data_IF_186713333866
#
_entry.id   IF_186713333866
#
_cell.length_a   1.000
_cell.length_b   1.000
_cell.length_c   1.000
_cell.angle_alpha   90.00
_cell.angle_beta   90.00
_cell.angle_gamma   90.00
#
_symmetry.space_group_name_H-M   'P 1'
#
loop_
_entity.id
_entity.type
_entity.pdbx_description
1 polymer ?
#
# COMPACT_ATOMS: atom_id res chain seq x y z
N UNK A 1 94.26 25.51 9.27
CA UNK A 1 93.09 26.13 9.04
C UNK A 1 91.91 25.56 9.32
N UNK A 2 91.27 25.72 9.69
CA UNK A 2 89.33 25.29 9.48
C UNK A 2 88.43 26.20 9.30
N UNK A 3 87.91 26.34 8.29
CA UNK A 3 86.29 26.81 8.11
C UNK A 3 85.55 26.46 8.01
N UNK A 4 84.11 26.33 9.24
CA UNK A 4 83.31 25.74 9.30
C UNK A 4 82.16 26.87 8.97
N UNK A 5 81.49 26.54 7.73
CA UNK A 5 80.23 27.45 7.40
C UNK A 5 78.76 26.68 8.13
N UNK A 6 78.30 27.96 8.33
CA UNK A 6 77.48 27.34 9.46
C UNK A 6 75.74 28.27 8.68
N UNK A 7 74.97 27.24 8.84
CA UNK A 7 73.63 27.53 8.02
C UNK A 7 72.64 27.74 9.00
N UNK A 8 72.05 29.08 9.03
CA UNK A 8 70.87 29.42 9.89
C UNK A 8 69.82 28.83 9.99
N UNK A 9 69.68 28.55 11.37
CA UNK A 9 68.25 27.80 12.09
C UNK A 9 67.27 29.34 12.16
N UNK A 10 66.38 29.24 10.97
CA UNK A 10 64.74 29.70 11.46
C UNK A 10 63.92 29.41 12.26
N UNK A 11 63.31 30.03 13.67
CA UNK A 11 62.86 29.37 14.79
C UNK A 11 61.80 28.85 14.41
N UNK A 12 61.38 27.82 14.98
CA UNK A 12 60.07 26.68 14.77
C UNK A 12 58.77 27.34 15.04
N UNK A 13 58.59 28.54 15.70
CA UNK A 13 57.40 28.82 16.20
C UNK A 13 56.61 29.73 15.11
N UNK A 14 57.21 30.28 13.89
CA UNK A 14 56.63 30.83 12.46
C UNK A 14 55.88 29.80 12.31
N UNK A 15 56.65 28.63 12.18
CA UNK A 15 55.95 27.47 11.30
C UNK A 15 54.62 26.93 11.68
N UNK A 16 54.64 27.21 13.08
CA UNK A 16 53.24 26.66 14.09
C UNK A 16 52.39 27.78 13.48
N UNK A 17 52.62 28.87 14.04
CA UNK A 17 51.29 29.75 14.11
C UNK A 17 50.92 30.43 12.42
N UNK A 18 51.50 29.99 11.92
CA UNK A 18 51.01 29.93 10.48
C UNK A 18 50.46 29.24 9.91
N UNK A 19 50.82 27.60 10.01
CA UNK A 19 49.75 26.57 10.18
C UNK A 19 48.58 26.67 11.11
N UNK A 20 48.74 26.96 12.21
CA UNK A 20 47.06 27.28 13.13
C UNK A 20 46.13 28.21 12.13
N UNK A 21 47.17 29.27 11.87
CA UNK A 21 46.16 30.33 11.03
C UNK A 21 45.69 30.25 9.62
N UNK A 22 46.29 29.03 8.86
CA UNK A 22 45.93 28.43 7.75
C UNK A 22 44.74 27.35 8.25
N UNK A 23 44.54 26.36 8.87
CA UNK A 23 43.47 25.71 9.53
C UNK A 23 42.36 26.65 9.75
N UNK A 24 42.37 27.67 10.57
CA UNK A 24 41.31 28.66 11.38
C UNK A 24 40.50 28.86 9.78
N UNK A 25 41.46 29.59 9.02
CA UNK A 25 40.55 30.24 7.79
C UNK A 25 40.18 29.21 7.03
N UNK A 26 40.63 27.74 7.22
CA UNK A 26 40.00 27.30 6.11
C UNK A 26 38.77 26.25 6.86
N UNK A 27 38.89 26.28 8.27
CA UNK A 27 37.37 26.25 8.55
C UNK A 27 36.43 27.20 8.63
N UNK A 28 37.18 28.06 8.67
CA UNK A 28 35.78 29.91 8.47
C UNK A 28 34.89 29.50 6.98
N UNK A 29 36.39 29.69 6.17
CA UNK A 29 35.83 29.06 4.77
C UNK A 29 34.19 27.95 4.45
N UNK A 30 34.95 26.82 5.08
CA UNK A 30 33.71 25.83 5.01
C UNK A 30 32.43 25.97 5.73
N UNK A 31 32.81 26.46 6.73
CA UNK A 31 31.50 27.32 7.71
C UNK A 31 30.46 28.64 6.74
N UNK A 32 31.21 29.18 6.26
CA UNK A 32 30.66 30.45 5.17
C UNK A 32 29.87 29.62 3.90
N UNK A 33 30.59 28.19 3.45
CA UNK A 33 30.49 27.73 2.35
C UNK A 33 29.04 27.30 2.64
N UNK A 34 28.80 26.04 3.92
CA UNK A 34 28.04 25.62 4.74
C UNK A 34 26.42 26.58 5.07
N UNK A 35 27.28 27.94 5.22
CA UNK A 35 26.08 28.73 5.54
C UNK A 35 25.13 29.33 4.44
N UNK A 36 26.11 29.69 3.68
CA UNK A 36 25.74 30.27 2.39
C UNK A 36 24.93 29.21 1.02
N UNK A 37 25.39 27.86 1.25
CA UNK A 37 24.69 26.67 0.68
C UNK A 37 23.00 27.02 1.43
N UNK A 38 22.90 26.87 3.23
CA UNK A 38 21.92 26.87 4.23
C UNK A 38 21.02 28.01 3.67
N UNK A 39 21.56 28.87 3.81
CA UNK A 39 20.37 30.44 2.89
C UNK A 39 20.39 30.01 2.15
N UNK A 40 20.71 29.12 0.42
CA UNK A 40 20.15 29.03 -0.39
C UNK A 40 19.22 28.09 -0.46
N UNK A 41 19.31 27.25 0.38
CA UNK A 41 18.48 25.90 0.26
C UNK A 41 16.93 26.54 0.55
N UNK A 42 16.55 27.55 1.35
CA UNK A 42 15.29 27.86 2.02
C UNK A 42 14.38 28.16 0.93
N UNK A 43 14.36 27.74 -0.64
CA UNK A 43 13.52 27.95 -1.50
C UNK A 43 13.42 27.11 -2.78
N UNK A 44 12.65 25.75 -2.90
CA UNK A 44 12.33 24.95 -4.02
C UNK A 44 13.63 23.72 -4.15
N UNK A 45 12.88 22.71 -5.06
CA UNK A 45 13.18 21.17 -5.32
C UNK A 45 14.40 21.16 -6.05
N UNK A 46 15.34 19.96 -5.47
CA UNK A 46 15.53 19.11 -6.88
C UNK A 46 17.02 19.34 -6.58
N UNK A 47 17.59 17.49 -6.43
CA UNK A 47 19.05 17.15 -7.02
C UNK A 47 20.11 17.67 -7.19
N UNK A 48 21.00 17.60 -6.07
CA UNK A 48 22.90 17.50 -6.16
C UNK A 48 23.29 16.48 -6.30
N UNK A 49 23.49 15.12 -6.70
CA UNK A 49 23.90 14.36 -6.62
C UNK A 49 24.78 14.33 -8.27
N UNK A 50 24.09 14.89 -9.44
CA UNK A 50 24.79 15.07 -11.02
C UNK A 50 26.05 15.82 -10.92
N UNK A 51 25.66 16.55 -10.18
CA UNK A 51 26.94 17.94 -10.23
C UNK A 51 28.08 17.37 -9.99
N UNK A 52 28.48 16.56 -8.71
CA UNK A 52 29.27 16.48 -8.15
C UNK A 52 30.29 15.84 -8.56
N UNK A 53 30.07 15.15 -10.11
CA UNK A 53 31.12 13.64 -10.89
C UNK A 53 31.52 14.73 -11.88
N UNK A 54 31.45 15.96 -11.98
CA UNK A 54 32.02 17.10 -12.82
C UNK A 54 33.35 17.40 -12.73
N UNK A 55 34.27 17.55 -11.67
CA UNK A 55 35.17 18.26 -11.67
C UNK A 55 36.43 17.46 -11.80
N UNK A 56 37.21 17.97 -12.97
CA UNK A 56 37.93 16.97 -13.45
C UNK A 56 39.27 16.88 -12.40
N UNK A 57 40.28 15.65 -12.77
CA UNK A 57 41.06 15.65 -12.62
C UNK A 57 41.88 15.56 -14.03
N UNK A 58 43.12 16.39 -14.81
CA UNK A 58 43.41 16.51 -15.49
C UNK A 58 45.00 15.45 -15.97
N UNK A 59 45.30 15.03 -17.25
CA UNK A 59 46.70 14.52 -17.63
C UNK A 59 47.45 13.28 -16.89
N UNK A 60 47.08 11.63 -17.47
CA UNK A 60 48.22 11.26 -18.61
C UNK A 60 47.96 10.10 -19.15
N UNK A 61 48.19 9.24 -20.13
CA UNK A 61 47.80 8.18 -20.53
C UNK A 61 47.07 8.13 -21.98
N UNK A 62 48.01 7.87 -23.29
CA UNK A 62 47.19 8.01 -24.41
C UNK A 62 47.80 6.60 -25.17
N UNK A 63 47.17 6.69 -26.45
CA UNK A 63 47.47 4.86 -26.93
C UNK A 63 46.44 3.71 -26.89
N UNK A 64 45.61 3.85 -27.69
CA UNK A 64 44.39 2.88 -28.08
C UNK A 64 43.33 2.68 -28.98
N UNK A 65 43.46 1.97 -30.35
CA UNK A 65 42.43 2.51 -30.96
C UNK A 65 41.10 1.85 -30.95
N UNK A 66 40.19 1.74 -31.93
CA UNK A 66 38.60 1.26 -31.32
C UNK A 66 38.59 -0.08 -32.14
N UNK A 67 37.44 -0.87 -30.91
CA UNK A 67 36.73 -1.85 -31.34
C UNK A 67 36.00 -2.90 -30.17
N UNK A 68 35.13 -2.22 -29.51
CA UNK A 68 33.82 -3.11 -29.76
C UNK A 68 32.23 -2.71 -29.34
N UNK A 69 31.79 -3.16 -29.73
CA UNK A 69 29.98 -2.24 -29.59
C UNK A 69 29.45 -2.83 -27.83
N UNK A 70 29.72 -2.14 -27.41
CA UNK A 70 28.76 -2.29 -25.99
C UNK A 70 27.58 -1.18 -26.36
N UNK A 71 26.68 -1.71 -26.51
CA UNK A 71 25.39 -1.57 -26.19
C UNK A 71 25.23 -0.39 -24.60
N UNK A 72 24.94 0.84 -24.71
CA UNK A 72 24.80 1.19 -23.72
C UNK A 72 23.23 0.83 -23.63
N UNK A 73 22.81 0.29 -21.80
CA UNK A 73 21.05 -0.17 -21.88
C UNK A 73 20.69 1.02 -21.92
N UNK A 74 19.30 0.94 -22.69
CA UNK A 74 18.09 1.82 -22.98
C UNK A 74 17.68 2.17 -21.55
N UNK A 75 17.16 3.81 -21.77
CA UNK A 75 17.22 4.09 -20.55
C UNK A 75 15.48 4.11 -20.55
N UNK A 76 15.08 2.80 -20.51
CA UNK A 76 13.20 2.38 -21.01
C UNK A 76 13.01 1.47 -20.56
N UNK A 77 13.76 0.23 -20.25
CA UNK A 77 13.37 -0.94 -20.18
C UNK A 77 12.93 -0.94 -18.23
N UNK A 78 11.40 -0.21 -17.94
CA UNK A 78 10.85 -0.47 -16.59
C UNK A 78 10.93 -1.80 -16.81
N UNK A 79 10.98 -2.81 -16.30
CA UNK A 79 10.82 -4.06 -15.82
C UNK A 79 9.21 -3.74 -15.32
N UNK A 80 8.28 -4.02 -15.30
CA UNK A 80 6.72 -3.51 -14.55
C UNK A 80 7.17 -5.01 -14.06
N UNK A 81 6.72 -4.81 -12.37
CA UNK A 81 6.22 -6.08 -11.41
C UNK A 81 4.57 -5.86 -11.88
N UNK A 82 4.20 -6.91 -12.45
CA UNK A 82 2.74 -7.60 -12.16
C UNK A 82 2.07 -6.99 -10.95
N UNK A 83 0.85 -6.62 -10.47
CA UNK A 83 0.42 -6.16 -9.64
C UNK A 83 0.93 -5.55 -8.27
N UNK A 84 2.17 -4.43 -8.27
CA UNK A 84 2.76 -3.99 -7.64
C UNK A 84 3.26 -2.37 -7.83
N UNK A 85 2.29 -2.42 -7.19
CA UNK A 85 3.41 -0.48 -7.00
C UNK A 85 4.18 -0.20 -5.55
N UNK A 86 5.09 0.44 -5.78
CA UNK A 86 6.57 0.12 -4.95
C UNK A 86 6.83 1.64 -4.81
N UNK A 87 6.45 1.60 -3.04
CA UNK A 87 6.61 2.88 -2.42
C UNK A 87 8.72 3.46 -2.99
N UNK A 88 8.85 4.51 -3.59
CA UNK A 88 10.10 5.22 -3.56
C UNK A 88 11.22 5.32 -2.67
N UNK A 89 10.67 5.05 -1.70
CA UNK A 89 11.97 4.72 -0.40
C UNK A 89 12.10 3.10 -0.28
N UNK A 90 11.50 2.05 -0.81
CA UNK A 90 12.00 0.79 -1.19
C UNK A 90 13.44 0.61 -1.75
N UNK A 91 14.27 -0.54 -1.02
CA UNK A 91 15.97 -0.81 -1.83
C UNK A 91 15.71 -1.14 -3.05
N UNK A 92 16.60 -0.94 -4.00
CA UNK A 92 17.20 -1.99 -4.75
C UNK A 92 17.00 -3.70 -5.36
N UNK A 93 17.53 -3.83 -3.71
CA UNK A 93 17.81 -4.97 -3.62
C UNK A 93 16.50 -5.86 -3.02
N UNK A 94 15.79 -5.23 -2.60
CA UNK A 94 14.06 -5.67 -2.53
C UNK A 94 13.42 -5.79 -3.77
N UNK A 95 13.81 -4.81 -4.86
CA UNK A 95 13.46 -4.18 -5.91
C UNK A 95 13.48 -5.68 -7.09
N UNK A 96 14.86 -6.14 -7.00
CA UNK A 96 15.61 -7.17 -7.26
C UNK A 96 14.88 -8.74 -6.63
N UNK A 97 14.58 -8.61 -5.81
CA UNK A 97 13.85 -9.83 -5.19
C UNK A 97 12.76 -10.03 -5.31
N UNK A 98 11.53 -8.50 -5.58
CA UNK A 98 10.30 -9.17 -6.25
C UNK A 98 10.48 -9.54 -7.83
N UNK A 99 11.52 -9.01 -8.38
CA UNK A 99 11.66 -9.23 -10.05
C UNK A 99 11.79 -10.72 -10.13
N UNK A 100 12.25 -11.34 -8.61
CA UNK A 100 12.52 -12.85 -8.99
C UNK A 100 11.81 -13.70 -8.69
N UNK A 101 10.25 -13.17 -7.89
CA UNK A 101 9.53 -13.89 -7.16
C UNK A 101 8.07 -14.05 -8.51
N UNK A 102 8.76 -14.01 -9.12
CA UNK A 102 7.78 -14.74 -10.60
C UNK A 102 7.48 -15.80 -10.23
N UNK A 103 7.27 -16.67 -9.42
CA UNK A 103 6.81 -18.14 -9.26
C UNK A 103 8.15 -19.00 -8.84
N UNK A 104 7.75 -20.50 -8.39
CA UNK A 104 6.74 -20.99 -8.24
C UNK A 104 5.50 -20.68 -7.69
N UNK A 105 3.70 -21.38 -7.67
CA UNK A 105 2.80 -21.28 -6.96
C UNK A 105 3.47 -22.11 -5.25
N UNK A 106 3.14 -20.98 -4.48
CA UNK A 106 3.63 -21.58 -3.02
C UNK A 106 2.37 -22.34 -2.89
N UNK A 107 2.77 -23.77 -1.97
CA UNK A 107 1.41 -24.55 -2.07
C UNK A 107 0.76 -23.67 -1.06
N UNK A 108 -1.09 -23.64 -1.47
CA UNK A 108 -2.12 -23.06 0.05
C UNK A 108 -1.91 -24.33 1.41
N UNK A 109 -1.54 -22.53 2.59
CA UNK A 109 -1.62 -23.49 3.55
C UNK A 109 -2.89 -23.77 4.22
N UNK A 110 -2.94 -24.79 4.97
CA UNK A 110 -4.33 -25.80 5.10
C UNK A 110 -4.96 -25.14 6.23
N UNK A 111 -6.16 -24.18 6.39
CA UNK A 111 -6.63 -23.45 7.25
C UNK A 111 -8.27 -24.47 7.44
N UNK A 112 -7.75 -25.65 6.78
CA UNK A 112 -8.68 -26.68 8.01
C UNK A 112 -8.81 -27.18 9.24
N UNK A 113 -9.61 -27.61 10.37
CA UNK A 113 -9.56 -28.54 11.29
C UNK A 113 -9.99 -27.62 12.83
N UNK A 114 -10.25 -28.15 13.53
CA UNK A 114 -11.35 -27.47 14.61
C UNK A 114 -10.81 -26.45 15.40
N UNK A 115 -9.32 -26.11 15.38
CA UNK A 115 -8.66 -25.28 15.95
C UNK A 115 -8.60 -23.96 15.23
N UNK A 116 -8.47 -23.08 15.87
CA UNK A 116 -8.37 -21.55 15.33
C UNK A 116 -7.39 -21.80 14.08
N UNK A 117 -7.73 -21.10 13.27
CA UNK A 117 -6.10 -20.78 11.75
C UNK A 117 -5.82 -19.74 11.40
N UNK A 118 -7.19 -18.68 11.35
CA UNK A 118 -6.93 -17.35 11.06
C UNK A 118 -7.42 -16.17 12.12
N UNK A 119 -6.33 -15.23 12.41
CA UNK A 119 -6.26 -14.28 13.71
C UNK A 119 -6.89 -13.05 12.28
N UNK A 120 -8.13 -12.77 12.70
CA UNK A 120 -8.75 -11.56 12.11
C UNK A 120 -8.21 -10.52 13.05
N UNK A 121 -7.97 -9.43 12.92
CA UNK A 121 -7.31 -8.25 13.70
C UNK A 121 -7.40 -6.78 13.19
N UNK A 122 -7.24 -5.49 13.90
CA UNK A 122 -7.34 -4.58 13.47
C UNK A 122 -6.40 -3.80 14.22
N UNK A 123 -5.15 -2.81 13.45
CA UNK A 123 -4.47 -1.99 14.28
C UNK A 123 -4.94 -0.62 14.35
N UNK A 124 -5.66 -0.51 13.30
CA UNK A 124 -6.78 0.92 13.30
C UNK A 124 -8.02 0.46 13.24
N UNK A 125 -8.75 0.05 14.37
CA UNK A 125 -9.80 -0.32 14.78
C UNK A 125 -10.85 0.84 14.65
N UNK A 126 -10.54 2.01 14.95
CA UNK A 126 -11.20 3.25 14.99
C UNK A 126 -11.75 3.70 13.16
N UNK A 127 -11.21 3.13 11.95
CA UNK A 127 -11.31 3.44 10.57
C UNK A 127 -12.63 3.39 10.31
N UNK A 128 -13.50 4.34 10.07
CA UNK A 128 -14.74 4.63 9.76
C UNK A 128 -14.70 4.91 8.04
N UNK A 129 -15.85 4.67 7.11
CA UNK A 129 -16.22 4.63 6.48
C UNK A 129 -17.11 6.18 6.02
N UNK A 130 -17.83 6.56 4.67
CA UNK A 130 -18.18 7.83 4.77
C UNK A 130 -19.48 7.36 4.94
N UNK A 131 -20.52 8.45 6.33
CA UNK A 131 -21.63 7.77 6.29
C UNK A 131 -22.69 8.21 5.22
N UNK A 132 -23.68 7.66 5.33
CA UNK A 132 -24.96 7.05 4.80
C UNK A 132 -26.15 7.27 5.42
N UNK A 133 -27.44 7.57 4.77
CA UNK A 133 -28.08 7.88 5.26
C UNK A 133 -28.79 6.23 6.31
N UNK A 134 -28.23 5.29 5.67
CA UNK A 134 -28.22 3.92 6.37
C UNK A 134 -27.13 3.77 7.13
N UNK A 135 -26.12 4.64 7.59
CA UNK A 135 -24.80 4.03 8.09
C UNK A 135 -24.48 5.46 8.75
N UNK A 136 -25.27 6.43 10.06
CA UNK A 136 -24.65 7.36 10.65
C UNK A 136 -24.02 6.95 12.03
N UNK A 137 -22.64 7.82 12.24
CA UNK A 137 -22.42 7.52 13.44
C UNK A 137 -21.42 8.32 14.06
N UNK A 138 -21.20 8.76 15.38
CA UNK A 138 -20.73 9.61 15.63
C UNK A 138 -19.29 10.01 16.16
N UNK A 139 -18.43 10.63 15.05
CA UNK A 139 -16.85 11.27 15.25
C UNK A 139 -16.39 10.76 16.20
N UNK A 140 -15.27 9.94 16.71
CA UNK A 140 -14.35 10.26 17.36
C UNK A 140 -13.30 10.93 17.03
N UNK A 141 -12.83 11.41 16.04
CA UNK A 141 -12.15 12.33 15.39
C UNK A 141 -12.41 12.09 13.75
N UNK A 142 -12.23 12.93 12.74
CA UNK A 142 -12.46 12.71 11.26
C UNK A 142 -12.57 11.44 10.60
N UNK A 143 -13.43 10.99 10.23
CA UNK A 143 -13.24 9.47 9.34
C UNK A 143 -12.92 8.27 10.40
N UNK A 144 -13.37 8.77 11.62
CA UNK A 144 -13.08 7.42 12.92
C UNK A 144 -14.06 7.48 13.68
N UNK A 145 -14.71 6.55 14.38
CA UNK A 145 -15.76 5.93 15.15
C UNK A 145 -15.19 5.06 16.29
N UNK A 146 -15.70 5.34 17.34
CA UNK A 146 -15.66 4.28 18.79
C UNK A 146 -16.99 3.13 17.97
N UNK A 147 -17.85 3.27 17.56
CA UNK A 147 -18.73 2.40 17.22
C UNK A 147 -18.39 1.16 16.32
N UNK A 148 -18.23 0.23 16.85
CA UNK A 148 -17.67 -1.06 15.98
C UNK A 148 -18.63 -1.32 14.77
N UNK A 149 -19.73 -1.68 15.23
CA UNK A 149 -20.59 -1.94 13.95
C UNK A 149 -20.59 -0.65 12.87
N UNK A 150 -19.97 0.75 12.93
CA UNK A 150 -19.87 1.29 11.75
C UNK A 150 -18.30 1.59 11.55
N UNK A 151 -16.98 0.60 11.79
CA UNK A 151 -15.78 0.94 11.52
C UNK A 151 -15.24 0.09 10.27
N UNK A 152 -13.68 -0.62 10.53
CA UNK A 152 -13.42 -1.85 9.48
C UNK A 152 -13.82 -2.69 10.49
N UNK A 153 -14.10 -2.50 11.78
CA UNK A 153 -14.45 -3.71 12.89
C UNK A 153 -15.57 -4.45 12.33
N UNK A 154 -16.25 -3.99 11.87
CA UNK A 154 -17.55 -4.63 10.90
C UNK A 154 -17.33 -5.08 9.65
N UNK A 155 -16.03 -4.96 9.11
CA UNK A 155 -15.71 -5.34 7.88
C UNK A 155 -15.12 -6.43 8.37
N UNK A 156 -14.19 -6.77 9.52
CA UNK A 156 -13.52 -7.92 10.16
C UNK A 156 -14.40 -8.72 10.43
N UNK A 157 -15.57 -8.51 11.04
CA UNK A 157 -16.78 -9.28 11.40
C UNK A 157 -17.29 -10.44 10.67
N UNK A 158 -17.92 -9.11 9.86
CA UNK A 158 -18.43 -9.72 8.27
C UNK A 158 -17.61 -11.07 7.59
N UNK A 159 -15.92 -10.48 7.63
CA UNK A 159 -15.08 -11.50 7.08
C UNK A 159 -14.88 -12.80 7.97
N UNK A 160 -14.90 -12.77 8.97
CA UNK A 160 -15.18 -14.33 10.17
C UNK A 160 -16.58 -14.76 10.00
N UNK A 161 -17.66 -14.24 9.79
CA UNK A 161 -18.94 -14.49 9.44
C UNK A 161 -18.68 -15.81 8.47
N UNK A 162 -18.23 -14.97 6.75
CA UNK A 162 -18.02 -15.30 6.02
C UNK A 162 -17.08 -16.99 5.96
N UNK A 163 -15.75 -16.81 6.57
CA UNK A 163 -14.91 -17.92 6.75
C UNK A 163 -15.62 -18.76 7.81
N UNK A 164 -16.58 -18.21 8.76
CA UNK A 164 -16.64 -19.70 9.91
C UNK A 164 -18.04 -20.23 8.85
N UNK A 165 -19.09 -19.96 8.19
CA UNK A 165 -20.57 -20.12 8.02
C UNK A 165 -20.37 -20.76 7.13
N UNK A 166 -19.63 -20.34 5.91
CA UNK A 166 -19.88 -20.60 4.08
C UNK A 166 -18.43 -21.73 4.11
N UNK A 167 -17.56 -21.18 4.82
CA UNK A 167 -15.93 -22.07 4.29
C UNK A 167 -15.41 -23.05 5.36
N UNK A 168 -16.23 -22.93 6.45
CA UNK A 168 -15.57 -24.07 7.77
C UNK A 168 -14.29 -23.32 8.45
N UNK A 169 -13.81 -22.35 8.08
CA UNK A 169 -12.25 -22.08 8.44
C UNK A 169 -12.61 -21.50 9.79
N UNK A 170 -11.69 -22.22 10.62
CA UNK A 170 -11.81 -21.55 12.32
C UNK A 170 -11.26 -19.93 12.19
N UNK A 171 -11.96 -18.84 12.86
CA UNK A 171 -11.71 -18.06 12.51
C UNK A 171 -11.28 -17.08 14.29
N UNK A 172 -10.37 -16.56 14.60
CA UNK A 172 -10.98 -15.67 15.98
C UNK A 172 -11.12 -14.18 14.94
N UNK A 173 -11.71 -13.65 15.42
CA UNK A 173 -11.68 -12.34 15.31
C UNK A 173 -11.67 -10.96 16.62
N UNK A 174 -10.27 -10.61 17.22
CA UNK A 174 -10.29 -9.44 17.72
C UNK A 174 -10.37 -8.23 17.76
N UNK A 175 -11.63 -7.60 18.45
CA UNK A 175 -12.19 -6.42 18.25
C UNK A 175 -11.27 -5.18 19.29
N UNK A 176 -10.08 -5.13 19.48
CA UNK A 176 -9.56 -4.58 20.10
C UNK A 176 -9.24 -2.91 19.40
N UNK A 177 -9.39 -1.74 20.63
CA UNK A 177 -8.99 -0.70 19.87
C UNK A 177 -7.47 -0.59 20.48
N UNK A 178 -6.90 -0.79 19.69
CA UNK A 178 -5.39 -1.01 19.79
C UNK A 178 -4.89 1.02 19.36
N UNK A 179 -5.48 2.02 19.41
CA UNK A 179 -5.55 3.03 19.12
C UNK A 179 -5.71 4.69 20.05
N UNK A 180 -5.95 3.60 21.25
CA UNK A 180 -5.78 4.17 22.88
C UNK A 180 -4.58 4.57 23.26
N UNK A 181 -4.08 6.23 22.95
CA UNK A 181 -3.42 6.99 23.73
C UNK A 181 -2.72 8.39 23.04
N UNK A 182 -1.85 9.17 23.80
CA UNK A 182 -1.84 10.26 23.20
C UNK A 182 -0.90 10.32 21.36
N UNK A 183 -0.53 9.31 20.94
CA UNK A 183 -0.02 8.99 19.75
C UNK A 183 -0.19 7.99 18.66
N UNK A 184 -1.08 7.95 18.33
CA UNK A 184 -1.12 6.55 17.17
C UNK A 184 -0.23 5.83 16.32
N UNK A 185 1.06 6.59 16.66
CA UNK A 185 2.60 5.68 16.62
C UNK A 185 2.48 4.38 17.40
N UNK A 186 1.72 4.61 18.38
CA UNK A 186 1.70 3.14 19.19
C UNK A 186 0.68 2.11 18.87
N UNK A 187 0.07 1.91 18.16
CA UNK A 187 -1.15 1.44 17.71
C UNK A 187 -0.23 -0.03 17.50
N UNK A 188 0.38 -0.41 16.40
CA UNK A 188 1.16 -1.40 15.75
C UNK A 188 2.07 -2.19 16.81
N UNK A 189 2.35 -1.45 18.10
CA UNK A 189 2.89 -1.96 19.56
C UNK A 189 1.77 -2.89 20.45
N UNK A 190 0.80 -2.44 20.15
CA UNK A 190 -0.16 -3.07 20.94
C UNK A 190 -0.83 -3.66 20.21
N UNK A 191 -1.19 -4.16 19.03
CA UNK A 191 -2.07 -4.99 17.72
C UNK A 191 -1.06 -6.47 17.59
N UNK A 192 0.52 -5.63 17.86
CA UNK A 192 1.53 -7.01 18.38
C UNK A 192 1.80 -7.47 19.59
N UNK A 193 1.04 -7.32 20.27
CA UNK A 193 0.75 -7.67 21.47
C UNK A 193 -0.07 -8.90 21.34
N UNK A 194 -1.32 -8.31 21.08
CA UNK A 194 -2.52 -8.99 21.01
C UNK A 194 -1.92 -10.15 20.34
N UNK A 195 -1.36 -9.85 18.39
CA UNK A 195 -1.35 -11.00 17.76
C UNK A 195 -0.47 -12.20 18.89
N UNK A 196 0.91 -11.56 19.50
CA UNK A 196 1.54 -12.46 20.56
C UNK A 196 0.48 -13.42 21.21
N UNK A 197 -0.28 -12.71 22.10
CA UNK A 197 -1.36 -13.41 22.53
C UNK A 197 -1.92 -14.49 22.38
N UNK A 198 -2.63 -14.35 20.79
CA UNK A 198 -3.24 -15.50 20.39
C UNK A 198 -2.63 -16.18 19.81
N UNK A 199 -1.03 -15.80 19.53
CA UNK A 199 -0.52 -17.22 18.70
C UNK A 199 0.19 -18.03 19.93
N UNK A 200 0.63 -17.50 21.01
CA UNK A 200 1.04 -18.38 22.06
C UNK A 200 -0.36 -19.31 22.74
N UNK A 201 -1.65 -18.44 22.71
CA UNK A 201 -3.17 -19.32 23.29
C UNK A 201 -3.14 -20.32 22.47
N UNK A 202 -3.07 -19.89 20.72
CA UNK A 202 -3.58 -20.87 19.82
C UNK A 202 -2.23 -21.00 18.19
N UNK A 203 -1.86 -22.02 19.26
CA UNK A 203 -0.06 -22.23 18.22
C UNK A 203 -1.02 -22.86 16.71
N UNK A 204 -2.17 -23.52 16.38
CA UNK A 204 -2.70 -23.60 15.29
C UNK A 204 -3.00 -22.46 14.27
N UNK A 205 -2.88 -21.13 14.46
CA UNK A 205 -3.39 -19.75 13.78
C UNK A 205 -1.91 -20.11 13.12
N UNK A 206 -2.40 -19.89 11.11
CA UNK A 206 -1.25 -19.82 10.50
C UNK A 206 -1.13 -18.16 10.25
N UNK A 207 -2.30 -17.68 9.55
CA UNK A 207 -2.73 -16.47 9.22
C UNK A 207 -3.25 -15.64 9.96
N UNK A 208 -2.86 -14.28 9.50
CA UNK A 208 -3.09 -13.36 10.15
C UNK A 208 -3.28 -11.87 9.61
N UNK A 209 -4.59 -11.38 9.24
CA UNK A 209 -4.97 -10.68 8.57
C UNK A 209 -5.47 -9.22 9.21
N UNK A 210 -4.80 -8.17 9.16
CA UNK A 210 -5.06 -6.92 9.27
C UNK A 210 -5.91 -6.03 8.73
N UNK A 211 -7.56 -5.83 9.01
CA UNK A 211 -8.55 -4.74 8.26
C UNK A 211 -8.15 -3.74 8.51
N UNK A 212 -7.65 -2.75 7.33
CA UNK A 212 -7.82 -1.02 7.49
C UNK A 212 -9.01 -0.97 6.41
N UNK A 213 -8.91 0.69 5.84
CA UNK A 213 -9.60 0.92 4.88
C UNK A 213 -8.53 2.54 4.75
N UNK A 214 -8.28 2.67 3.34
CA UNK A 214 -7.29 3.45 3.16
C UNK A 214 -7.53 4.91 3.13
N UNK A 215 -6.81 5.94 2.55
CA UNK A 215 -6.97 7.23 2.84
C UNK A 215 -6.98 7.91 1.37
N UNK A 216 -8.42 8.48 0.93
CA UNK A 216 -8.90 8.53 -0.53
C UNK A 216 -9.08 10.08 -0.30
N UNK A 217 -9.00 10.42 -1.81
CA UNK A 217 -8.15 12.06 -1.88
C UNK A 217 -9.68 12.75 -2.65
N UNK A 218 -10.79 12.18 -2.72
CA UNK A 218 -11.84 12.87 -3.12
C UNK A 218 -13.19 12.24 -3.54
N UNK A 219 -13.09 10.87 -4.54
CA UNK A 219 -13.68 10.34 -5.11
C UNK A 219 -14.11 8.74 -3.89
N UNK A 220 -15.46 8.10 -4.56
CA UNK A 220 -15.41 6.17 -3.99
C UNK A 220 -14.80 5.65 -5.47
N UNK A 221 -14.10 4.97 -4.33
CA UNK A 221 -13.15 3.50 -5.13
C UNK A 221 -13.85 2.18 -5.52
N UNK A 222 -14.87 1.83 -5.85
CA UNK A 222 -15.58 1.44 -6.46
C UNK A 222 -15.90 0.23 -8.05
N UNK A 223 -15.58 -1.11 -7.39
CA UNK A 223 -16.45 -1.71 -9.04
C UNK A 223 -17.72 -2.18 -9.23
N UNK A 224 -18.46 -2.22 -9.87
CA UNK A 224 -19.83 -3.24 -10.03
C UNK A 224 -19.31 -4.51 -10.58
N UNK A 225 -19.91 -5.53 -9.48
CA UNK A 225 -19.91 -7.07 -9.30
C UNK A 225 -21.53 -7.18 -9.21
N UNK A 226 -21.75 -8.59 -10.52
CA UNK A 226 -23.22 -8.98 -9.51
C UNK A 226 -24.55 -7.72 -9.73
N UNK A 227 -23.82 -6.57 -10.01
CA UNK A 227 -25.30 -5.16 -10.59
C UNK A 227 -24.90 -4.53 -8.75
N UNK A 228 -23.80 -5.21 -7.77
CA UNK A 228 -23.70 -4.73 -6.22
C UNK A 228 -22.62 -3.34 -6.85
N UNK A 229 -22.62 -2.08 -5.84
CA UNK A 229 -21.22 -1.50 -5.84
C UNK A 229 -20.84 -2.87 -4.84
N UNK A 230 -19.20 -2.47 -5.06
CA UNK A 230 -17.99 -3.33 -4.09
C UNK A 230 -16.93 -2.28 -4.14
N UNK A 231 -16.43 -2.42 -2.68
CA UNK A 231 -15.40 -1.48 -2.20
C UNK A 231 -14.13 -2.42 -3.17
N UNK A 232 -13.19 -1.21 -4.07
CA UNK A 232 -11.98 -2.04 -4.47
C UNK A 232 -10.80 -2.16 -3.22
N UNK A 233 -9.83 -3.50 -3.69
CA UNK A 233 -9.12 -3.68 -2.53
C UNK A 233 -8.11 -3.31 -2.57
N UNK A 234 -6.75 -3.47 -1.71
CA UNK A 234 -5.75 -3.28 -2.14
C UNK A 234 -4.94 -4.51 -0.79
N UNK A 235 -3.86 -4.86 -1.23
CA UNK A 235 -3.00 -5.32 0.07
C UNK A 235 -1.41 -4.51 0.61
N UNK A 236 -1.09 -3.95 1.42
CA UNK A 236 0.23 -3.21 2.04
C UNK A 236 1.29 -4.68 2.32
N UNK A 237 2.40 -4.54 1.93
CA UNK A 237 3.79 -5.36 1.90
C UNK A 237 4.71 -4.61 2.80
N UNK A 238 4.94 -4.77 3.99
CA UNK A 238 6.41 -3.92 4.50
C UNK A 238 7.76 -5.07 4.01
N UNK A 239 8.73 -4.24 3.74
CA UNK A 239 9.76 -5.12 3.41
C UNK A 239 10.88 -4.89 4.72
N UNK A 240 10.09 -4.64 5.76
CA UNK A 240 11.32 -3.81 7.29
C UNK A 240 12.31 -3.33 6.89
N UNK A 241 12.39 -2.47 5.60
CA UNK A 241 13.15 -1.36 5.89
C UNK A 241 12.63 -0.34 6.40
N UNK A 242 13.46 0.12 7.40
CA UNK A 242 12.71 1.78 8.30
C UNK A 242 12.92 3.05 7.19
N UNK A 243 11.99 3.72 7.78
CA UNK A 243 12.41 5.05 6.83
C UNK A 243 13.97 6.01 6.58
N UNK A 244 14.87 5.18 7.55
CA UNK A 244 15.88 5.95 7.63
C UNK A 244 17.25 4.81 6.77
N UNK A 245 16.16 4.21 6.53
CA UNK A 245 17.53 2.53 5.94
C UNK A 245 17.85 1.57 6.93
N UNK A 246 18.13 1.48 8.21
CA UNK A 246 18.21 1.32 9.17
C UNK A 246 16.49 -0.06 9.51
N UNK A 247 16.79 -0.96 9.14
CA UNK A 247 15.66 -1.85 9.05
C UNK A 247 15.30 -1.94 10.57
N UNK A 248 13.77 -3.14 10.60
CA UNK A 248 13.68 -3.19 12.09
C UNK A 248 14.76 -4.80 12.65
N UNK A 249 14.55 -4.65 13.75
CA UNK A 249 15.36 -6.24 14.26
C UNK A 249 14.68 -7.32 13.96
N UNK A 250 13.43 -7.97 14.40
CA UNK A 250 12.61 -8.64 13.47
C UNK A 250 12.07 -8.60 12.29
N UNK A 251 12.61 -8.53 11.18
CA UNK A 251 12.46 -8.69 9.78
C UNK A 251 11.05 -9.47 9.46
N UNK A 252 9.87 -8.82 8.60
CA UNK A 252 9.10 -10.12 8.14
C UNK A 252 9.61 -10.86 7.12
N UNK A 253 9.12 -11.80 6.55
CA UNK A 253 9.27 -12.56 4.87
C UNK A 253 8.36 -12.20 4.41
N UNK A 254 9.38 -10.86 4.01
CA UNK A 254 8.06 -9.83 3.18
C UNK A 254 7.80 -10.64 1.45
N UNK A 255 8.39 -11.73 1.20
CA UNK A 255 9.16 -12.50 0.00
C UNK A 255 7.20 -13.46 -0.02
N UNK A 256 7.13 -14.12 1.37
CA UNK A 256 5.99 -14.87 1.54
C UNK A 256 4.87 -14.12 1.75
N UNK A 257 5.06 -13.29 1.84
CA UNK A 257 3.75 -12.28 2.19
C UNK A 257 3.48 -11.25 0.80
N UNK A 258 4.77 -11.57 0.31
CA UNK A 258 4.19 -10.88 -1.25
C UNK A 258 3.84 -11.70 -2.11
N UNK A 259 4.08 -13.05 -2.03
CA UNK A 259 3.60 -14.23 -2.40
C UNK A 259 2.17 -15.19 -2.14
N UNK A 260 1.92 -14.08 -1.20
CA UNK A 260 0.58 -14.85 -0.48
C UNK A 260 -0.42 -13.90 -0.94
N UNK A 261 -0.37 -12.18 -0.95
CA UNK A 261 -1.07 -11.17 -1.63
C UNK A 261 -0.90 -11.55 -2.92
N UNK A 262 -0.05 -11.61 -4.36
CA UNK A 262 0.12 -11.69 -5.04
C UNK A 262 -0.90 -12.95 -5.71
N UNK A 263 -0.89 -14.28 -5.50
CA UNK A 263 -1.71 -15.23 -5.38
C UNK A 263 -3.45 -15.24 -4.97
N UNK A 264 -3.43 -14.07 -3.96
CA UNK A 264 -4.88 -13.38 -3.85
C UNK A 264 -5.66 -12.60 -4.48
N UNK A 265 -4.53 -11.48 -5.34
CA UNK A 265 -4.93 -10.39 -6.18
C UNK A 265 -5.27 -11.42 -7.58
N UNK A 266 -4.54 -12.03 -8.13
CA UNK A 266 -4.93 -13.10 -9.19
C UNK A 266 -5.93 -13.54 -8.71
N UNK A 267 -6.61 -13.76 -8.08
CA UNK A 267 -7.88 -14.65 -7.52
C UNK A 267 -8.84 -13.55 -8.11
N UNK A 268 -9.09 -12.77 -6.98
CA UNK A 268 -9.91 -11.49 -7.46
C UNK A 268 -10.18 -11.14 -8.32
N UNK A 269 -8.88 -10.55 -9.19
CA UNK A 269 -8.87 -10.34 -10.74
C UNK A 269 -9.47 -11.57 -11.55
N UNK A 270 -9.93 -12.48 -11.38
CA UNK A 270 -11.00 -12.88 -12.42
C UNK A 270 -12.10 -12.71 -12.13
N UNK A 271 -12.51 -12.28 -11.29
CA UNK A 271 -13.62 -12.34 -10.68
C UNK A 271 -14.27 -11.07 -10.69
N UNK A 272 -13.74 -9.91 -11.00
CA UNK A 272 -13.57 -8.46 -12.31
C UNK A 272 -12.06 -7.86 -11.90
N UNK A 273 -11.51 -7.39 -13.37
CA UNK A 273 -10.32 -7.21 -13.50
C UNK A 273 -10.30 -5.91 -12.75
N UNK A 274 -11.56 -5.10 -12.20
CA UNK A 274 -10.84 -3.68 -11.27
C UNK A 274 -11.03 -4.14 -9.96
N UNK A 275 -11.40 -5.68 -9.10
CA UNK A 275 -11.71 -5.63 -8.14
C UNK A 275 -10.74 -5.42 -7.20
N UNK A 276 -9.44 -5.01 -7.27
CA UNK A 276 -8.20 -5.01 -6.72
C UNK A 276 -7.51 -3.62 -7.14
N UNK A 277 -6.33 -3.31 -6.20
CA UNK A 277 -5.51 -2.06 -6.69
C UNK A 277 -4.43 -2.76 -6.78
N UNK A 278 -3.24 -2.54 -7.51
CA UNK A 278 -1.66 -2.83 -7.44
C UNK A 278 -1.39 -2.90 -5.78
N UNK A 279 -0.50 -4.27 -5.65
CA UNK A 279 -0.46 -4.33 -4.17
C UNK A 279 0.68 -3.45 -3.55
N UNK A 280 0.61 -2.86 -2.97
CA UNK A 280 1.08 -1.30 -2.24
C UNK A 280 2.50 -2.11 -1.18
N UNK A 281 4.01 -1.85 -2.40
CA UNK A 281 5.43 -2.01 -1.19
C UNK A 281 5.63 -1.20 -0.64
N UNK A 282 6.18 -1.23 0.76
CA UNK A 282 6.05 0.27 1.17
C UNK A 282 7.65 -0.23 2.64
N UNK A 283 8.10 1.06 2.76
CA UNK A 283 8.88 0.36 3.90
C UNK A 283 8.45 0.48 4.93
N UNK A 284 8.50 -0.42 6.10
CA UNK A 284 7.66 -0.22 7.22
C UNK A 284 7.74 -1.92 7.48
N UNK A 285 7.13 -2.18 8.59
CA UNK A 285 6.67 -3.62 9.06
C UNK A 285 5.64 -4.23 9.28
N UNK A 286 4.49 -3.11 9.28
CA UNK A 286 3.23 -3.37 9.61
C UNK A 286 2.91 -4.95 10.11
N UNK A 287 3.38 -5.00 11.27
CA UNK A 287 3.47 -6.84 12.34
C UNK A 287 3.62 -7.84 11.37
N UNK A 288 4.05 -7.81 9.86
CA UNK A 288 3.73 -8.77 8.85
C UNK A 288 5.22 -9.46 9.31
N UNK A 289 6.10 -9.64 10.68
CA UNK A 289 7.04 -10.48 10.68
C UNK A 289 6.55 -11.64 11.54
N UNK A 290 5.42 -11.52 12.26
CA UNK A 290 4.78 -12.76 13.03
C UNK A 290 4.29 -13.85 12.59
N UNK A 291 4.25 -13.97 11.40
CA UNK A 291 4.21 -15.08 10.45
C UNK A 291 4.98 -14.71 9.02
N UNK A 292 4.79 -15.87 8.03
CA UNK A 292 5.19 -15.95 6.92
C UNK A 292 3.47 -16.21 5.74
N UNK A 293 2.56 -15.46 6.77
CA UNK A 293 1.38 -15.44 6.40
C UNK A 293 0.53 -14.65 6.67
N UNK A 294 1.50 -13.59 6.55
CA UNK A 294 0.47 -11.85 7.24
C UNK A 294 -0.35 -11.35 6.02
N UNK A 295 -0.96 -11.06 5.94
CA UNK A 295 -1.57 -9.70 5.36
C UNK A 295 -2.32 -8.08 6.06
N UNK A 296 -1.86 -7.56 5.27
CA UNK A 296 -2.34 -6.21 5.37
C UNK A 296 -3.71 -5.96 4.19
N UNK A 297 -5.12 -5.66 4.56
CA UNK A 297 -5.56 -5.63 3.51
C UNK A 297 -6.47 -4.08 3.49
N UNK A 298 -6.76 -3.48 2.32
CA UNK A 298 -7.00 -2.38 2.61
C UNK A 298 -8.27 -2.20 1.82
N UNK A 299 -10.00 -1.88 3.01
CA UNK A 299 -11.14 -2.44 2.15
C UNK A 299 -11.90 -1.24 1.30
N UNK A 300 -11.60 -0.76 0.27
CA UNK A 300 -11.74 0.40 -0.24
C UNK A 300 -10.93 1.76 0.38
N UNK A 301 -11.61 3.23 0.41
CA UNK A 301 -10.46 3.74 1.44
C UNK A 301 -12.36 4.78 2.05
N UNK A 302 -11.23 5.65 2.84
CA UNK A 302 -12.67 6.77 4.13
C UNK A 302 -13.78 6.71 2.97
N UNK A 303 -13.72 7.59 1.59
CA UNK A 303 -14.90 7.66 0.84
C UNK A 303 -16.09 6.79 0.30
N UNK A 304 -15.77 5.56 0.37
CA UNK A 304 -16.64 4.48 0.38
C UNK A 304 -17.90 4.26 1.67
N UNK A 305 -18.81 3.80 1.16
CA UNK A 305 -20.01 3.88 1.97
C UNK A 305 -19.34 2.23 2.77
N UNK A 306 -19.83 2.14 3.89
CA UNK A 306 -19.65 1.03 4.82
C UNK A 306 -20.14 -0.42 3.96
N UNK A 307 -21.36 -0.30 3.26
CA UNK A 307 -22.09 -1.28 2.72
C UNK A 307 -21.12 -1.78 1.83
N UNK A 308 -20.53 -0.83 0.58
CA UNK A 308 -19.32 -0.90 -0.11
C UNK A 308 -18.06 -2.15 0.26
N UNK A 309 -17.79 -2.19 1.83
CA UNK A 309 -16.51 -2.42 2.26
C UNK A 309 -17.12 -3.92 2.76
N UNK A 310 -18.40 -4.17 3.13
CA UNK A 310 -19.00 -5.41 3.71
C UNK A 310 -19.51 -6.40 2.52
N UNK A 311 -19.83 -6.21 1.30
CA UNK A 311 -19.87 -6.53 0.08
C UNK A 311 -18.76 -6.98 -0.36
N UNK A 312 -17.65 -6.44 -0.33
CA UNK A 312 -16.31 -6.98 -0.70
C UNK A 312 -15.46 -8.36 -0.11
N UNK A 313 -16.21 -8.11 0.91
CA UNK A 313 -16.12 -9.66 1.72
C UNK A 313 -16.44 -10.87 1.24
N UNK A 314 -17.31 -11.48 0.78
CA UNK A 314 -17.99 -12.27 -0.07
C UNK A 314 -16.53 -12.97 -0.91
N UNK A 315 -16.20 -11.67 -1.89
CA UNK A 315 -15.17 -11.92 -2.63
C UNK A 315 -14.22 -12.80 -1.97
N UNK A 316 -13.42 -11.45 -1.02
CA UNK A 316 -12.00 -11.76 -0.46
C UNK A 316 -12.51 -13.04 0.42
N UNK A 317 -13.25 -13.86 1.18
CA UNK A 317 -13.49 -14.47 1.73
C UNK A 317 -13.45 -16.14 1.21
N UNK A 318 -14.05 -15.95 0.19
CA UNK A 318 -13.91 -17.02 -0.94
C UNK A 318 -12.27 -17.14 -1.65
N UNK A 319 -11.69 -16.32 -1.89
CA UNK A 319 -10.10 -16.42 -2.28
C UNK A 319 -9.38 -16.84 -1.02
N UNK A 320 -9.28 -16.25 0.12
CA UNK A 320 -8.76 -16.63 1.25
C UNK A 320 -9.29 -18.33 1.24
N UNK A 321 -10.45 -18.88 1.19
CA UNK A 321 -11.20 -20.36 1.49
C UNK A 321 -10.75 -20.95 0.25
N UNK A 322 -10.11 -20.49 -0.91
CA UNK A 322 -9.67 -21.10 -2.17
C UNK A 322 -7.70 -21.12 -1.58
N UNK A 323 -7.09 -20.26 -1.45
CA UNK A 323 -5.57 -20.25 -0.79
C UNK A 323 -5.51 -21.35 0.40
N UNK A 324 -6.63 -21.67 1.21
CA UNK A 324 -6.40 -22.21 2.56
C UNK A 324 -6.66 -24.23 2.26
N UNK A 325 -7.02 -24.32 0.88
CA UNK A 325 -7.28 -25.76 0.63
C UNK A 325 -8.93 -25.95 1.31
N UNK A 326 -9.66 -24.73 1.13
CA UNK A 326 -11.10 -25.36 1.99
C UNK A 326 -11.79 -25.23 0.52
N UNK A 327 -11.24 -24.90 -0.57
CA UNK A 327 -12.07 -25.08 -1.80
C UNK A 327 -13.19 -25.39 -2.53
N UNK A 328 -14.32 -25.89 -1.90
CA UNK A 328 -15.30 -27.09 -2.83
C UNK A 328 -16.79 -26.59 -3.00
N UNK A 329 -16.36 -26.08 -4.38
CA UNK A 329 -17.44 -25.66 -5.59
C UNK A 329 -18.13 -24.18 -4.69
N UNK A 330 -17.79 -23.34 -5.69
CA UNK A 330 -18.58 -22.13 -6.33
C UNK A 330 -17.65 -21.36 -7.36
N UNK A 331 -16.81 -21.10 -7.72
CA UNK A 331 -16.10 -20.06 -8.49
C UNK A 331 -16.32 -20.60 -9.97
N UNK A 332 -16.56 -21.72 -10.31
CA UNK A 332 -16.75 -22.50 -11.43
C UNK A 332 -18.39 -23.00 -11.89
N UNK A 333 -18.90 -22.29 -11.39
CA UNK A 333 -20.62 -22.62 -12.02
C UNK A 333 -20.72 -21.14 -13.40
N UNK A 334 -19.83 -21.09 -14.21
CA UNK A 334 -20.61 -19.72 -14.53
C UNK A 334 -19.79 -19.58 -16.43
N UNK A 335 -19.40 -20.75 -16.37
CA UNK A 335 -18.27 -20.52 -17.72
C UNK A 335 -19.38 -20.71 -19.36
N UNK A 336 -21.22 -21.52 -18.81
CA UNK A 336 -21.82 -21.99 -19.38
C UNK A 336 -23.05 -21.59 -19.95
N UNK A 337 -23.25 -20.10 -20.09
CA UNK A 337 -23.79 -19.07 -20.20
C UNK A 337 -23.67 -18.00 -20.85
N UNK A 338 -22.88 -18.13 -21.62
CA UNK A 338 -22.29 -17.13 -23.14
C UNK A 338 -23.09 -17.85 -24.37
N UNK A 339 -24.14 -16.64 -25.04
CA UNK A 339 -24.32 -17.22 -26.49
C UNK A 339 -23.60 -16.22 -27.28
N UNK A 340 -22.83 -17.36 -28.26
CA UNK A 340 -22.38 -17.59 -29.20
C UNK A 340 -22.72 -16.26 -30.51
N UNK A 341 -22.55 -14.73 -30.18
CA UNK A 341 -22.89 -13.64 -30.88
C UNK A 341 -21.60 -13.72 -32.52
N UNK A 342 -22.20 -14.37 -33.58
CA UNK A 342 -21.64 -14.68 -34.76
C UNK A 342 -22.31 -13.63 -35.80
N UNK A 343 -21.50 -12.33 -35.34
CA UNK A 343 -21.46 -11.22 -36.59
C UNK A 343 -20.90 -9.92 -36.25
N UNK A 344 -19.53 -9.76 -36.80
CA UNK A 344 -18.89 -8.48 -36.47
C UNK A 344 -18.53 -7.77 -37.69
N UNK A 345 -19.85 -7.01 -38.12
CA UNK A 345 -19.82 -5.78 -38.97
C UNK A 345 -21.24 -5.05 -38.72
N UNK A 346 -21.18 -3.84 -39.24
CA UNK A 346 -21.90 -2.71 -39.15
C UNK A 346 -22.65 -2.41 -37.71
N UNK A 347 -21.64 -0.89 -37.14
CA UNK A 347 -22.93 0.13 -36.81
C UNK A 347 -21.90 1.55 -36.81
N UNK A 348 -21.92 2.12 -37.83
CA UNK A 348 -21.83 3.72 -37.61
C UNK A 348 -22.35 4.47 -38.62
N UNK A 349 -23.46 5.14 -38.35
CA UNK A 349 -22.77 6.34 -38.67
C UNK A 349 -23.29 7.38 -37.27
N UNK A 350 -23.25 8.58 -36.90
CA UNK A 350 -22.84 9.48 -37.79
C UNK A 350 -23.81 10.79 -37.81
N UNK A 351 -23.84 11.85 -37.38
CA UNK A 351 -24.07 13.27 -36.96
C UNK A 351 -25.56 13.31 -38.21
N UNK A 352 -26.57 14.14 -37.81
CA UNK A 352 -26.99 15.05 -38.55
C UNK A 352 -27.97 15.94 -37.18
N UNK A 353 -28.15 17.74 -37.45
CA UNK A 353 -29.02 17.92 -36.87
C UNK A 353 -30.27 18.44 -37.42
N UNK A 354 -31.19 19.90 -36.99
CA UNK A 354 -32.21 20.25 -37.41
C UNK A 354 -33.40 19.46 -37.17
N UNK A 355 -34.72 20.19 -36.93
CA UNK A 355 -34.80 21.56 -36.39
C UNK A 355 -36.38 21.60 -35.71
N UNK A 356 -36.38 22.85 -34.87
CA UNK A 356 -38.17 23.48 -34.78
C UNK A 356 -39.47 22.62 -34.17
N UNK A 357 -40.10 23.37 -33.82
CA UNK A 357 -41.73 22.30 -33.21
C UNK A 357 -42.62 22.99 -32.16
N UNK A 358 -42.54 24.39 -31.34
CA UNK A 358 -43.60 25.02 -30.65
C UNK A 358 -44.05 24.26 -29.66
N UNK A 359 -44.86 25.00 -28.48
CA UNK A 359 -45.39 24.93 -27.76
C UNK A 359 -46.86 25.94 -27.71
N UNK A 360 -47.70 26.24 -26.54
CA UNK A 360 -47.87 25.73 -25.02
C UNK A 360 -49.15 25.57 -24.94
N UNK A 361 -49.80 25.51 -23.70
CA UNK A 361 -51.50 25.44 -23.16
C UNK A 361 -51.92 23.96 -23.04
N UNK A 362 -52.70 23.95 -22.04
CA UNK A 362 -52.56 24.53 -20.53
C UNK A 362 -53.70 23.62 -19.64
N UNK A 363 -53.64 24.41 -18.04
CA UNK A 363 -54.15 23.33 -17.07
C UNK A 363 -55.09 24.51 -15.91
N UNK A 364 -55.67 24.25 -15.30
CA UNK A 364 -56.04 22.71 -14.13
C UNK A 364 -57.93 22.84 -14.35
N UNK A 365 -58.88 22.12 -13.34
CA UNK A 365 -59.12 21.70 -12.14
C UNK A 365 -59.60 20.67 -11.59
N UNK A 366 -60.23 20.45 -10.28
CA UNK A 366 -60.30 20.87 -9.12
C UNK A 366 -61.00 19.49 -8.29
N UNK A 367 -61.03 19.44 -7.07
CA UNK A 367 -61.94 18.42 -6.40
C UNK A 367 -61.35 17.24 -5.72
N UNK A 368 -60.49 17.03 -4.54
CA UNK A 368 -60.80 17.60 -3.19
C UNK A 368 -61.58 16.19 -2.44
N UNK A 369 -61.11 15.93 -1.22
CA UNK A 369 -61.29 14.70 -0.02
C UNK A 369 -61.80 15.36 1.14
N UNK A 370 -62.63 15.27 2.09
CA UNK A 370 -62.11 14.51 2.84
C UNK A 370 -62.86 13.63 3.87
N UNK A 371 -62.76 12.75 4.91
CA UNK A 371 -63.08 12.54 6.24
C UNK A 371 -64.42 11.94 6.59
N UNK A 372 -65.06 11.84 7.95
CA UNK A 372 -64.01 10.59 8.78
C UNK A 372 -65.46 9.30 9.53
N UNK A 373 -64.33 8.85 10.04
CA UNK A 373 -64.76 8.21 11.68
C UNK A 373 -65.63 7.09 12.56
N UNK A 374 -65.23 6.25 12.82
CA UNK A 374 -65.64 5.07 14.22
C UNK A 374 -66.85 4.44 14.20
N UNK A 375 -66.94 2.70 14.70
CA UNK A 375 -66.92 3.03 16.53
C UNK A 375 -64.80 2.54 16.25
#
# INVERSE_FOLDING_TARGET
MLKRVTAAKIPYETRLGNRVRAVSAFVLLLCIVTLALFLRFDGRERSLAYELLCFQFPFLGEFGEPGEENESPSENDLIVIEHADIDPGVGEDIIIKLKKINLPKQAGVNLSGPEPRVLIYHTHATEAYRQTEECVYVESSKWRTLDKEKSVVAVGERLAEILSEQYGINVIHDTTNHEQGESGSTSYDRSLKTMKQYKERYPSIIMFIDVHRDSGSSTEDVVIVDGKRVARMMFVVGTGEGATGTGFNDMPDFESNFSLAKQITEQLLKVSPNLMRDIRVKTGRYNQHMSNQCLLIEVGHNYNSLSEALAAMDYFAAAIANYGGSGAARIAENEDSLPVNSNPEQNNPGMHNEDDGDNPEENPDDNQIPLPLIP
#
